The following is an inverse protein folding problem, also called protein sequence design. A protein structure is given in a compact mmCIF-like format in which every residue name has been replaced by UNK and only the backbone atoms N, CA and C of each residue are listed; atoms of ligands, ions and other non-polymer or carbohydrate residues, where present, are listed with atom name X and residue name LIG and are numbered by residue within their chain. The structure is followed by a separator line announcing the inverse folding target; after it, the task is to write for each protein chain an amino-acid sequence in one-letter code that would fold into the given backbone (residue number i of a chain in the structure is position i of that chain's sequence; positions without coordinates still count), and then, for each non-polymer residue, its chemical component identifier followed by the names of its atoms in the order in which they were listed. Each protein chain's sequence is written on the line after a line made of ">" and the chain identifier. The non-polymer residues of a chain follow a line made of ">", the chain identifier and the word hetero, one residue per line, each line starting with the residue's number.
data_IF_549104966824
#
_entry.id   IF_549104966824
#
_cell.length_a   1.000
_cell.length_b   1.000
_cell.length_c   1.000
_cell.angle_alpha   90.00
_cell.angle_beta   90.00
_cell.angle_gamma   90.00
#
_symmetry.space_group_name_H-M   'P 1'
#
loop_
_entity.id
_entity.type
_entity.pdbx_description
1 polymer ?
#
# COMPACT_ATOMS: atom_id res chain seq x y z
N UNK A 1 -1.57 16.31 25.87
CA UNK A 1 -1.56 14.66 24.84
C UNK A 1 0.07 14.39 25.05
N UNK A 2 0.28 13.03 25.34
CA UNK A 2 1.77 12.16 25.65
C UNK A 2 2.20 12.85 23.68
N UNK A 3 3.39 13.64 24.41
CA UNK A 3 4.12 14.16 22.63
C UNK A 3 4.34 12.89 22.23
N UNK A 4 3.96 12.38 20.87
CA UNK A 4 4.19 11.29 20.03
C UNK A 4 5.69 11.33 19.19
N UNK A 5 6.46 11.19 19.77
CA UNK A 5 7.78 10.84 18.76
C UNK A 5 7.66 10.90 17.64
N UNK A 6 8.13 11.90 16.22
CA UNK A 6 7.97 11.12 15.01
C UNK A 6 8.97 10.16 14.44
N UNK A 7 8.51 8.89 14.59
CA UNK A 7 9.87 7.81 14.22
C UNK A 7 8.84 6.33 13.99
N UNK A 8 9.85 5.48 13.31
CA UNK A 8 9.13 3.96 12.75
C UNK A 8 8.28 3.69 14.62
N UNK A 9 9.30 3.29 15.55
CA UNK A 9 8.94 2.64 16.65
C UNK A 9 7.53 3.49 17.37
N UNK A 10 8.18 4.73 17.86
CA UNK A 10 6.52 5.95 17.66
C UNK A 10 5.58 5.65 17.20
N UNK A 11 5.55 5.29 15.81
CA UNK A 11 4.37 5.53 15.07
C UNK A 11 3.75 3.84 15.02
N UNK A 12 4.58 3.41 15.03
CA UNK A 12 4.03 1.33 15.16
C UNK A 12 3.17 1.48 16.96
N UNK A 13 4.00 2.04 18.01
CA UNK A 13 3.31 1.98 18.66
C UNK A 13 1.87 2.07 19.11
N UNK A 14 1.85 3.66 18.48
CA UNK A 14 0.54 4.09 18.75
C UNK A 14 -0.30 3.54 17.90
N UNK A 15 -0.44 2.97 16.51
CA UNK A 15 -1.06 2.29 15.54
C UNK A 15 -1.39 0.63 16.49
N UNK A 16 -0.05 -0.41 17.10
CA UNK A 16 -0.43 -1.06 18.00
C UNK A 16 -1.63 -0.77 18.89
N UNK A 17 -1.33 0.04 20.09
CA UNK A 17 -2.89 0.19 21.00
C UNK A 17 -3.87 1.11 20.50
N UNK A 18 -3.83 1.50 19.26
CA UNK A 18 -4.87 1.54 18.60
C UNK A 18 -6.43 0.53 18.57
N UNK A 19 -5.28 -0.67 17.80
CA UNK A 19 -5.54 -2.05 17.33
C UNK A 19 -6.16 -2.84 19.02
N UNK A 20 -5.35 -2.81 19.87
CA UNK A 20 -5.51 -3.25 20.90
C UNK A 20 -7.07 -2.95 21.46
N UNK A 21 -7.46 -1.26 21.51
CA UNK A 21 -8.26 -0.63 21.86
C UNK A 21 -9.67 -1.15 20.95
N UNK A 22 -9.28 -1.34 19.72
CA UNK A 22 -10.18 -1.85 19.04
C UNK A 22 -11.17 -2.96 18.71
N UNK A 23 -10.31 -3.42 19.46
CA UNK A 23 -10.58 -4.93 19.90
C UNK A 23 -11.74 -5.39 20.97
N UNK A 24 -11.71 -3.91 21.57
CA UNK A 24 -12.84 -4.21 22.53
C UNK A 24 -14.44 -3.57 21.86
N UNK A 25 -14.30 -3.31 20.71
CA UNK A 25 -15.11 -2.78 19.99
C UNK A 25 -16.65 -4.14 19.95
N UNK A 26 -17.68 -3.93 20.13
CA UNK A 26 -18.52 -4.98 19.50
C UNK A 26 -18.39 -5.82 18.32
N UNK A 27 -18.27 -4.82 17.08
CA UNK A 27 -17.97 -5.67 15.71
C UNK A 27 -16.43 -6.33 15.78
N UNK A 28 -15.06 -6.12 16.99
CA UNK A 28 -14.15 -6.73 16.89
C UNK A 28 -13.81 -7.56 17.79
N UNK A 29 -15.28 -7.91 18.95
CA UNK A 29 -14.92 -8.70 19.88
C UNK A 29 -15.59 -9.97 19.42
N UNK A 30 -14.32 -10.88 19.35
CA UNK A 30 -14.25 -12.77 18.80
C UNK A 30 -13.97 -13.78 19.79
N UNK A 31 -14.20 -14.75 19.73
CA UNK A 31 -13.47 -15.63 20.76
C UNK A 31 -12.05 -15.55 20.47
N UNK A 32 -11.25 -15.55 21.44
CA UNK A 32 -9.36 -15.11 20.87
C UNK A 32 -8.79 -16.44 20.30
N UNK A 33 -9.96 -17.88 19.94
CA UNK A 33 -9.59 -18.48 18.62
C UNK A 33 -9.67 -17.90 17.22
N UNK A 34 -9.98 -16.83 16.85
CA UNK A 34 -10.43 -16.38 15.98
C UNK A 34 -9.55 -14.82 15.51
N UNK A 35 -8.22 -14.57 15.97
CA UNK A 35 -7.76 -13.63 15.12
C UNK A 35 -7.58 -13.47 13.51
N UNK A 36 -7.79 -12.33 13.46
CA UNK A 36 -7.82 -12.06 11.66
C UNK A 36 -7.25 -11.57 11.62
N UNK A 37 -6.19 -10.81 12.05
CA UNK A 37 -5.06 -10.50 11.86
C UNK A 37 -3.46 -11.30 12.56
N UNK A 38 -2.59 -10.52 11.90
CA UNK A 38 -1.60 -11.68 12.48
C UNK A 38 -0.85 -10.66 13.83
N UNK A 39 -0.27 -12.02 14.93
CA UNK A 39 -0.25 -11.41 15.97
C UNK A 39 1.78 -11.49 16.13
N UNK A 40 2.10 -10.72 17.72
CA UNK A 40 3.58 -11.35 17.53
C UNK A 40 3.36 -12.50 18.45
N UNK A 41 4.67 -12.90 19.70
CA UNK A 41 4.92 -13.96 20.38
C UNK A 41 4.01 -13.64 21.38
N UNK A 42 4.14 -11.99 21.96
CA UNK A 42 3.04 -11.59 22.91
C UNK A 42 2.09 -11.60 22.99
N UNK A 43 1.46 -12.21 21.64
CA UNK A 43 -0.20 -11.71 21.47
C UNK A 43 -0.75 -10.21 20.69
N UNK A 44 0.46 -9.47 20.62
CA UNK A 44 -0.03 -7.98 20.81
C UNK A 44 -0.26 -8.26 18.95
N UNK A 45 -0.80 -7.19 18.27
CA UNK A 45 -1.12 -7.00 16.41
C UNK A 45 0.31 -6.70 16.28
N UNK A 46 0.80 -7.50 15.32
CA UNK A 46 2.22 -7.34 14.60
C UNK A 46 1.49 -6.22 13.30
N UNK A 47 1.86 -5.12 13.68
CA UNK A 47 2.01 -3.42 12.57
C UNK A 47 3.12 -3.95 11.95
N UNK A 48 3.16 -3.61 10.60
CA UNK A 48 4.18 -3.29 9.87
C UNK A 48 3.86 -1.73 9.05
N UNK A 49 5.11 -1.21 9.48
CA UNK A 49 5.10 0.26 9.05
C UNK A 49 6.71 0.37 8.58
N UNK A 50 6.00 1.40 7.51
CA UNK A 50 7.48 2.55 6.99
C UNK A 50 6.76 3.98 7.12
N UNK A 51 7.94 4.73 7.34
CA UNK A 51 7.90 6.26 7.81
C UNK A 51 9.18 7.05 6.54
N UNK A 52 8.09 7.56 6.03
CA UNK A 52 9.45 8.61 5.40
C UNK A 52 9.19 9.87 5.18
N UNK A 53 9.93 11.04 4.46
CA UNK A 53 9.75 12.31 4.80
C UNK A 53 10.12 13.07 3.75
N UNK A 54 9.53 13.86 3.32
CA UNK A 54 9.87 14.58 2.04
C UNK A 54 9.35 16.28 2.10
N UNK A 55 10.37 17.38 1.52
CA UNK A 55 9.99 18.80 1.57
C UNK A 55 8.57 19.09 0.46
N UNK A 56 8.18 19.72 1.04
CA UNK A 56 6.84 20.35 0.01
C UNK A 56 6.61 20.42 -1.57
N UNK A 57 8.18 21.13 -1.50
CA UNK A 57 8.42 20.98 -3.42
C UNK A 57 8.94 19.28 -4.03
N UNK A 58 8.84 18.50 -3.92
CA UNK A 58 9.24 17.16 -3.64
C UNK A 58 8.08 16.63 -4.62
N UNK A 59 8.64 16.10 -5.90
CA UNK A 59 7.30 15.21 -6.60
C UNK A 59 7.15 14.03 -6.29
N UNK A 60 6.06 13.21 -5.34
CA UNK A 60 6.36 12.02 -5.39
C UNK A 60 6.49 11.15 -6.26
N UNK A 61 5.78 11.68 -7.57
CA UNK A 61 5.87 10.83 -8.72
C UNK A 61 6.56 11.09 -9.57
N UNK A 62 7.95 11.78 -9.36
CA UNK A 62 8.62 11.54 -10.48
C UNK A 62 8.88 10.30 -10.93
N UNK A 63 8.76 9.91 -12.46
CA UNK A 63 9.29 9.29 -13.19
C UNK A 63 8.07 7.71 -13.16
N UNK A 64 7.18 7.97 -12.18
CA UNK A 64 6.12 6.98 -11.50
C UNK A 64 4.91 7.34 -12.36
N UNK A 65 4.56 8.70 -12.67
CA UNK A 65 3.03 8.95 -13.63
C UNK A 65 3.09 7.94 -14.88
N UNK A 66 1.99 7.02 -14.97
CA UNK A 66 2.12 5.97 -15.82
C UNK A 66 0.94 5.00 -15.62
N UNK A 67 -0.32 4.58 -16.44
CA UNK A 67 -1.23 3.97 -16.31
C UNK A 67 -1.09 2.81 -15.34
N UNK A 68 0.32 1.72 -15.69
CA UNK A 68 0.80 0.37 -15.72
C UNK A 68 1.24 0.28 -13.81
N UNK A 69 1.55 1.70 -13.29
CA UNK A 69 2.18 1.97 -11.96
C UNK A 69 1.38 2.23 -10.75
N UNK A 70 1.32 3.97 -11.17
CA UNK A 70 0.78 5.32 -10.33
C UNK A 70 -0.38 5.44 -10.73
N UNK A 71 -0.40 5.39 -11.82
CA UNK A 71 -1.90 6.29 -12.54
C UNK A 71 -1.37 7.77 -13.06
N UNK A 72 -1.81 8.09 -14.13
CA UNK A 72 -1.65 9.49 -14.72
C UNK A 72 -1.88 10.63 -13.85
N UNK A 73 -2.90 10.61 -13.01
CA UNK A 73 -2.59 11.69 -12.16
C UNK A 73 -3.09 11.47 -11.04
N UNK A 74 -1.69 10.96 -10.18
CA UNK A 74 -1.61 10.52 -8.95
C UNK A 74 -2.08 11.50 -8.11
N UNK A 75 -2.89 11.71 -7.00
CA UNK A 75 -2.89 12.31 -5.97
C UNK A 75 -1.15 12.82 -5.35
N UNK A 76 -0.59 14.38 -5.47
CA UNK A 76 0.52 14.39 -4.58
C UNK A 76 0.32 14.92 -3.53
N UNK A 77 1.14 15.82 -3.12
CA UNK A 77 1.24 16.57 -1.90
C UNK A 77 0.40 18.04 -2.26
N UNK A 78 0.08 18.70 -3.45
CA UNK A 78 -0.85 19.65 -3.54
C UNK A 78 -2.04 19.16 -3.10
N UNK A 79 -2.58 18.12 -3.95
CA UNK A 79 -4.25 17.35 -3.76
C UNK A 79 -4.45 17.11 -2.21
N UNK A 80 -3.54 16.33 -1.62
CA UNK A 80 -3.42 16.40 -0.24
C UNK A 80 -4.05 17.64 0.42
N UNK A 81 -2.85 18.30 0.40
CA UNK A 81 -2.97 19.35 1.37
C UNK A 81 -4.35 20.58 0.84
N UNK A 82 -4.89 20.71 -0.36
CA UNK A 82 -5.84 21.15 -0.92
C UNK A 82 -7.20 20.61 -0.31
N UNK A 83 -7.42 19.00 -0.20
CA UNK A 83 -8.22 18.25 0.41
C UNK A 83 -8.23 19.27 1.81
N UNK A 84 -6.97 18.95 2.79
CA UNK A 84 -6.93 19.56 4.43
C UNK A 84 -7.71 20.28 4.39
N UNK A 85 -7.02 21.78 3.65
CA UNK A 85 -7.17 23.06 3.56
C UNK A 85 -8.81 23.86 3.87
N UNK A 86 -9.16 22.68 2.39
CA UNK A 86 -11.36 23.06 2.41
C UNK A 86 -12.26 22.34 3.78
N UNK A 87 -11.44 21.39 4.34
CA UNK A 87 -12.15 20.96 5.20
C UNK A 87 -11.63 21.05 6.79
N UNK A 88 -10.73 22.36 6.80
CA UNK A 88 -10.23 23.03 8.13
C UNK A 88 -10.30 24.74 7.48
N UNK A 89 -11.06 25.12 6.57
CA UNK A 89 -11.52 26.35 6.92
C UNK A 89 -12.05 26.98 7.72
N UNK A 90 -11.47 28.22 7.90
CA UNK A 90 -12.19 28.98 9.40
C UNK A 90 -13.26 28.78 8.98
N UNK A 91 -14.67 28.65 9.76
CA UNK A 91 -15.65 29.32 9.84
C UNK A 91 -16.09 30.67 10.33
N UNK A 92 -15.36 31.29 10.81
CA UNK A 92 -15.46 32.65 11.72
C UNK A 92 -14.13 33.13 11.38
N UNK A 93 -14.71 34.70 10.65
CA UNK A 93 -13.90 35.86 10.26
C UNK A 93 -13.37 36.45 11.29
N UNK A 94 -12.33 37.46 11.34
CA UNK A 94 -11.48 38.52 11.88
C UNK A 94 -12.65 39.08 12.54
N UNK A 95 -14.16 39.22 12.62
CA UNK A 95 -14.56 39.91 13.29
C UNK A 95 -15.64 39.19 14.40
N UNK A 96 -15.24 37.78 13.94
CA UNK A 96 -16.23 36.95 14.97
C UNK A 96 -17.45 36.62 14.49
N UNK A 97 -17.35 36.98 13.13
CA UNK A 97 -18.80 36.57 12.40
C UNK A 97 -18.65 34.70 11.81
N UNK A 98 -19.77 34.25 11.66
CA UNK A 98 -19.73 33.09 10.76
C UNK A 98 -19.87 33.54 9.83
N UNK A 99 -18.98 32.81 8.74
CA UNK A 99 -19.01 33.21 7.11
C UNK A 99 -18.32 31.76 6.37
N UNK A 100 -19.18 31.91 5.20
CA UNK A 100 -18.62 30.97 3.73
C UNK A 100 -17.94 31.42 3.51
N UNK A 101 -17.25 32.61 2.93
CA UNK A 101 -16.26 33.44 2.25
C UNK A 101 -15.60 33.32 2.75
N UNK A 102 -14.85 32.44 3.24
CA UNK A 102 -13.10 32.03 3.41
C UNK A 102 -13.02 31.44 2.76
N UNK A 103 -11.39 31.87 2.47
CA UNK A 103 -10.95 31.25 0.97
C UNK A 103 -10.03 29.92 1.94
N UNK A 104 -9.70 28.46 1.47
CA UNK A 104 -9.01 27.89 1.71
C UNK A 104 -7.41 28.41 1.61
N UNK A 105 -6.40 27.66 2.84
CA UNK A 105 -4.70 28.17 3.07
C UNK A 105 -4.38 27.18 1.60
N UNK A 106 -3.92 27.61 0.46
CA UNK A 106 -3.29 27.35 -0.47
C UNK A 106 -2.10 26.50 -0.43
N UNK A 107 -1.68 25.33 -1.27
CA UNK A 107 -0.22 25.21 -1.37
C UNK A 107 0.92 25.84 -1.13
N UNK A 108 0.97 26.69 -1.64
CA UNK A 108 1.89 28.06 -1.36
C UNK A 108 1.77 28.21 0.07
N UNK A 109 0.84 28.66 0.65
CA UNK A 109 1.25 29.02 2.36
C UNK A 109 1.31 27.46 2.65
N UNK A 110 0.98 26.37 2.25
CA UNK A 110 1.81 25.22 3.58
C UNK A 110 3.12 25.20 3.05
N UNK A 111 3.95 25.74 2.02
CA UNK A 111 4.99 25.57 1.26
C UNK A 111 6.14 26.69 2.37
N UNK A 112 5.13 27.18 2.76
CA UNK A 112 5.99 28.82 3.83
C UNK A 112 5.67 28.82 4.98
N UNK A 113 5.03 27.54 5.67
CA UNK A 113 4.60 27.28 7.17
C UNK A 113 5.05 26.18 7.67
N UNK A 114 5.35 25.17 6.94
CA UNK A 114 6.12 23.92 7.06
C UNK A 114 7.44 23.41 6.29
N UNK A 115 8.12 22.59 7.17
CA UNK A 115 9.17 22.63 6.92
C UNK A 115 9.45 20.92 5.48
N UNK A 116 7.99 20.39 6.22
CA UNK A 116 8.51 18.40 5.47
C UNK A 116 6.85 17.85 5.67
N UNK A 117 6.71 17.29 4.83
CA UNK A 117 5.44 16.30 4.39
C UNK A 117 6.19 14.91 5.12
N UNK A 118 5.56 14.53 6.54
CA UNK A 118 5.79 12.92 6.45
C UNK A 118 4.69 11.91 6.68
N UNK A 119 4.84 11.01 5.75
CA UNK A 119 4.14 10.09 5.47
C UNK A 119 4.37 8.53 6.50
N UNK A 120 3.55 8.46 6.55
CA UNK A 120 3.70 6.72 7.72
C UNK A 120 2.56 5.96 6.86
N UNK A 121 3.35 4.90 6.11
CA UNK A 121 2.87 3.58 5.49
C UNK A 121 2.38 2.17 6.28
N UNK A 122 1.26 2.26 7.00
CA UNK A 122 1.11 1.01 7.60
C UNK A 122 0.22 -0.41 6.92
N UNK A 123 0.73 -1.86 7.39
CA UNK A 123 0.48 -2.76 6.58
C UNK A 123 -0.31 -3.27 8.50
N UNK A 124 -1.44 -3.86 8.22
CA UNK A 124 -2.06 -4.71 9.28
C UNK A 124 -2.15 -6.10 9.03
N UNK A 125 -1.23 -7.12 9.21
CA UNK A 125 -1.15 -8.84 7.97
C UNK A 125 -2.24 -9.43 7.86
N UNK A 126 -2.54 -9.94 7.20
CA UNK A 126 -3.79 -10.98 7.37
C UNK A 126 -3.09 -11.92 8.43
N UNK A 127 -4.47 -13.07 9.08
CA UNK A 127 -3.73 -14.56 9.64
C UNK A 127 -3.27 -15.48 8.69
N UNK A 128 -2.21 -15.54 9.05
CA UNK A 128 -1.76 -16.86 8.25
C UNK A 128 -2.29 -17.79 8.43
N UNK A 129 -2.84 -18.22 9.82
CA UNK A 129 -3.88 -19.41 9.73
C UNK A 129 -5.17 -19.54 8.87
N UNK A 130 -5.78 -18.04 8.87
CA UNK A 130 -6.99 -18.23 7.93
C UNK A 130 -6.34 -17.81 6.28
N UNK A 131 -5.32 -17.94 6.40
CA UNK A 131 -5.03 -17.65 4.42
C UNK A 131 -4.45 -19.02 4.45
N UNK A 132 -3.95 -19.91 4.81
CA UNK A 132 -3.36 -21.10 4.79
C UNK A 132 -5.16 -21.63 4.96
N UNK A 133 -5.49 -21.87 5.77
CA UNK A 133 -7.24 -22.84 5.47
C UNK A 133 -8.03 -21.92 4.37
N UNK A 134 -7.67 -21.07 3.94
CA UNK A 134 -7.99 -20.82 2.39
C UNK A 134 -7.36 -21.06 1.25
N UNK A 135 -6.37 -21.22 1.41
CA UNK A 135 -5.27 -21.92 0.34
C UNK A 135 -5.78 -23.64 0.19
N UNK A 136 -6.01 -24.06 1.28
CA UNK A 136 -6.59 -25.89 1.38
C UNK A 136 -8.02 -25.98 0.71
N UNK A 137 -8.69 -24.81 1.31
CA UNK A 137 -10.30 -25.23 0.87
C UNK A 137 -9.86 -24.72 -1.03
N UNK A 138 -8.83 -23.94 -1.52
CA UNK A 138 -8.95 -23.47 -3.07
C UNK A 138 -8.63 -24.70 -3.73
N UNK A 139 -7.56 -25.75 -3.06
CA UNK A 139 -6.72 -26.93 -3.59
C UNK A 139 -7.96 -27.96 -3.64
N UNK A 140 -8.69 -27.88 -2.60
CA UNK A 140 -9.65 -29.04 -3.07
C UNK A 140 -10.93 -28.56 -3.62
N UNK A 141 -11.33 -27.79 -4.12
CA UNK A 141 -12.29 -26.94 -5.07
C UNK A 141 -11.69 -25.63 -5.43
N UNK A 142 -11.45 -26.20 -7.39
CA UNK A 142 -10.62 -24.92 -7.88
C UNK A 142 -11.95 -24.06 -8.06
N UNK A 143 -13.07 -24.06 -7.79
CA UNK A 143 -14.15 -22.97 -7.53
C UNK A 143 -14.68 -22.68 -6.40
N UNK A 144 -13.69 -23.11 -5.17
CA UNK A 144 -14.20 -22.55 -3.89
C UNK A 144 -13.76 -21.40 -3.57
N UNK A 145 -14.78 -20.95 -2.70
CA UNK A 145 -14.57 -19.53 -1.87
C UNK A 145 -14.26 -19.74 -0.19
N UNK A 146 -14.11 -18.87 1.00
CA UNK A 146 -14.58 -18.99 2.56
C UNK A 146 -14.97 -18.00 2.67
N UNK A 147 -15.92 -18.16 3.18
CA UNK A 147 -16.13 -17.00 4.04
C UNK A 147 -15.69 -16.47 5.60
N UNK A 148 -14.92 -17.48 5.70
CA UNK A 148 -14.06 -16.94 7.10
C UNK A 148 -12.95 -16.40 6.20
N UNK A 149 -12.76 -16.42 4.96
CA UNK A 149 -11.32 -15.65 4.30
C UNK A 149 -11.71 -14.10 4.30
N UNK A 150 -13.27 -13.77 3.55
CA UNK A 150 -13.93 -12.69 3.24
C UNK A 150 -14.30 -11.97 4.40
N UNK A 151 -14.57 -12.43 5.43
CA UNK A 151 -14.79 -11.69 7.06
C UNK A 151 -13.40 -11.84 7.65
N UNK A 152 -12.60 -11.92 7.42
CA UNK A 152 -10.81 -11.56 7.61
C UNK A 152 -10.20 -10.32 7.09
N UNK A 153 -10.57 -10.31 5.65
CA UNK A 153 -10.47 -9.25 4.94
C UNK A 153 -11.16 -8.25 5.14
N UNK A 154 -12.82 -8.34 5.64
CA UNK A 154 -13.33 -6.76 6.10
C UNK A 154 -13.25 -6.75 7.10
N UNK A 155 -12.86 -7.34 8.23
CA UNK A 155 -12.42 -7.31 9.21
C UNK A 155 -11.56 -6.32 9.21
N UNK A 156 -9.83 -7.11 9.04
CA UNK A 156 -8.94 -6.12 8.91
C UNK A 156 -8.91 -5.08 8.06
N UNK A 157 -9.40 -4.82 7.02
CA UNK A 157 -9.75 -3.53 6.21
C UNK A 157 -10.54 -2.67 7.28
N UNK A 158 -11.79 -2.69 7.79
CA UNK A 158 -12.46 -1.87 8.71
C UNK A 158 -11.50 -1.75 10.36
N UNK A 159 -10.74 -2.81 10.58
CA UNK A 159 -9.70 -1.90 12.25
C UNK A 159 -8.91 -1.47 11.67
N UNK A 160 -8.12 -1.65 10.44
CA UNK A 160 -6.83 -0.55 10.03
C UNK A 160 -7.31 1.28 9.45
N UNK A 161 -8.64 1.04 9.00
CA UNK A 161 -8.93 2.04 8.73
C UNK A 161 -9.77 2.78 9.69
N UNK A 162 -9.94 2.24 10.85
CA UNK A 162 -9.98 3.00 12.18
C UNK A 162 -8.80 3.28 13.26
N UNK A 163 -7.88 2.18 13.28
CA UNK A 163 -6.14 3.00 13.62
C UNK A 163 -6.18 3.58 12.45
N UNK A 164 -6.00 4.25 12.05
CA UNK A 164 -4.80 5.28 11.10
C UNK A 164 -6.16 6.52 11.19
N UNK A 165 -7.25 6.12 11.19
CA UNK A 165 -8.32 7.46 12.27
C UNK A 165 -7.69 8.35 13.42
N UNK A 166 -7.55 7.21 14.26
CA UNK A 166 -7.21 6.90 15.62
C UNK A 166 -5.97 7.75 16.01
N UNK A 167 -5.56 7.03 15.11
CA UNK A 167 -3.58 7.44 15.09
C UNK A 167 -3.53 8.69 14.63
N UNK A 168 -4.25 9.41 14.07
CA UNK A 168 -4.19 10.60 12.82
C UNK A 168 -4.59 11.66 14.38
N UNK A 169 -5.60 11.08 14.81
CA UNK A 169 -6.18 12.47 15.52
C UNK A 169 -5.17 12.31 16.59
N UNK A 170 -4.35 11.26 17.10
CA UNK A 170 -3.36 11.33 18.63
C UNK A 170 -2.84 12.33 17.90
N UNK A 171 -1.96 11.94 16.57
CA UNK A 171 -0.75 12.95 15.92
C UNK A 171 -0.97 14.99 15.69
N UNK A 172 -2.73 15.12 15.90
CA UNK A 172 -2.61 16.67 15.86
C UNK A 172 -2.41 16.77 16.95
N UNK A 173 -1.22 18.09 16.88
CA UNK A 173 -0.92 19.15 17.72
C UNK A 173 -1.33 20.50 16.97
N UNK A 174 -0.94 21.43 17.66
CA UNK A 174 -1.51 22.54 17.38
C UNK A 174 -0.70 23.54 15.97
N UNK A 175 0.48 22.66 15.88
CA UNK A 175 1.32 23.62 15.00
C UNK A 175 1.32 22.34 13.78
N UNK A 176 0.67 21.18 13.82
CA UNK A 176 1.16 20.54 12.62
C UNK A 176 -0.38 20.33 12.01
N UNK A 177 -0.45 19.85 10.47
CA UNK A 177 -1.91 19.20 9.91
C UNK A 177 -1.82 18.02 9.55
N UNK A 178 -2.17 17.01 10.44
CA UNK A 178 -3.04 15.55 9.87
C UNK A 178 -4.02 15.12 9.38
N UNK A 179 -3.45 14.30 8.13
CA UNK A 179 -4.23 13.25 7.32
C UNK A 179 -4.37 11.98 7.79
N UNK A 180 -5.53 10.92 7.94
CA UNK A 180 -5.82 9.92 7.99
C UNK A 180 -6.16 9.58 6.21
N UNK A 181 -5.58 9.05 6.19
CA UNK A 181 -5.46 8.40 4.53
C UNK A 181 -6.35 6.87 4.31
N UNK A 182 -7.18 6.83 5.16
CA UNK A 182 -8.53 5.76 5.26
C UNK A 182 -9.08 5.45 4.07
N UNK A 183 -9.64 4.49 3.63
CA UNK A 183 -10.27 4.12 2.38
C UNK A 183 -11.41 5.40 1.83
N UNK A 184 -12.45 5.80 3.25
CA UNK A 184 -13.20 6.87 3.35
C UNK A 184 -12.60 8.50 2.53
N UNK A 185 -11.34 8.89 2.94
CA UNK A 185 -10.63 9.98 2.68
C UNK A 185 -9.98 10.01 1.45
N UNK A 186 -9.24 8.90 1.16
CA UNK A 186 -9.00 8.44 -0.08
C UNK A 186 -10.04 8.90 -1.31
N UNK A 187 -11.28 8.27 -1.08
CA UNK A 187 -12.68 8.43 -1.80
C UNK A 187 -12.77 9.91 -2.30
N UNK A 188 -12.72 10.85 -0.72
CA UNK A 188 -13.22 12.13 -0.82
C UNK A 188 -12.22 12.70 -1.44
N UNK A 189 -11.04 12.51 -1.25
CA UNK A 189 -10.17 13.64 -1.99
C UNK A 189 -9.96 13.02 -3.40
N UNK A 190 -10.56 12.20 -3.88
CA UNK A 190 -10.29 11.93 -5.12
C UNK A 190 -11.66 12.07 -5.93
N UNK A 191 -12.14 12.95 -5.22
CA UNK A 191 -13.92 13.22 -5.56
C UNK A 191 -13.67 14.84 -5.54
N UNK A 192 -12.75 15.10 -4.75
CA UNK A 192 -13.04 17.02 -4.25
C UNK A 192 -11.93 17.65 -4.35
N UNK A 193 -10.31 16.82 -4.56
CA UNK A 193 -9.35 17.34 -4.94
C UNK A 193 -8.92 17.36 -6.56
N UNK A 194 -9.42 16.37 -6.85
CA UNK A 194 -8.99 16.00 -8.34
C UNK A 194 -10.31 16.45 -9.19
N UNK A 195 -9.83 17.11 -10.80
CA UNK A 195 -10.80 17.36 -11.44
C UNK A 195 -11.16 16.12 -11.69
N UNK A 196 -12.55 16.39 -12.71
CA UNK A 196 -13.43 15.04 -13.06
C UNK A 196 -13.04 14.01 -14.51
N UNK A 197 -12.24 15.49 -14.87
CA UNK A 197 -11.23 15.27 -16.34
C UNK A 197 -10.45 14.14 -16.21
N UNK A 198 -9.94 14.39 -14.84
CA UNK A 198 -8.81 13.64 -14.17
C UNK A 198 -9.05 12.25 -13.55
N UNK A 199 -10.18 11.86 -13.59
CA UNK A 199 -11.04 10.98 -12.60
C UNK A 199 -10.91 9.80 -13.52
N UNK A 200 -11.15 8.71 -13.21
CA UNK A 200 -11.45 7.25 -14.15
C UNK A 200 -10.22 6.79 -15.02
N UNK A 201 -9.30 7.68 -15.16
CA UNK A 201 -7.66 7.07 -16.10
C UNK A 201 -6.59 6.20 -15.53
N UNK A 202 -6.92 5.92 -14.25
CA UNK A 202 -5.70 5.27 -12.95
C UNK A 202 -6.23 4.09 -13.63
N UNK A 203 -5.35 3.04 -13.96
CA UNK A 203 -5.20 1.23 -14.60
C UNK A 203 -4.31 0.97 -13.54
N UNK A 204 -4.59 -0.35 -13.46
CA UNK A 204 -4.33 -1.04 -12.12
C UNK A 204 -4.90 -1.97 -11.19
N UNK A 205 -4.74 -2.90 -10.44
CA UNK A 205 -5.37 -3.88 -9.82
C UNK A 205 -6.02 -3.37 -8.70
N UNK A 206 -5.88 -2.39 -8.33
CA UNK A 206 -6.91 -2.03 -7.01
C UNK A 206 -7.52 0.03 -7.34
N UNK A 207 -8.16 0.14 -8.11
CA UNK A 207 -8.62 1.86 -8.56
C UNK A 207 -9.47 2.05 -7.44
N UNK A 208 -8.98 2.19 -6.18
CA UNK A 208 -9.21 2.78 -4.85
C UNK A 208 -9.36 4.52 -5.01
N UNK A 209 -8.56 5.38 -5.90
CA UNK A 209 -8.88 6.63 -6.15
C UNK A 209 -7.58 6.83 -6.65
N UNK A 210 -7.80 8.46 -6.61
CA UNK A 210 -6.04 9.08 -6.57
C UNK A 210 -5.07 9.19 -6.20
N UNK A 211 -4.85 8.47 -4.57
CA UNK A 211 -3.96 8.20 -3.53
C UNK A 211 -3.61 6.81 -4.12
N UNK A 212 -2.44 6.69 -4.75
CA UNK A 212 -2.25 5.30 -4.88
C UNK A 212 -1.37 4.37 -3.20
N UNK A 213 -1.90 4.00 -2.75
CA UNK A 213 -1.87 3.57 -1.05
C UNK A 213 -0.52 2.59 -1.03
N UNK A 214 -0.89 1.77 -2.30
CA UNK A 214 0.52 0.42 -2.18
C UNK A 214 1.67 1.34 -3.04
N UNK A 215 1.41 1.96 -3.90
CA UNK A 215 2.60 2.50 -4.41
C UNK A 215 3.15 3.64 -3.36
N UNK A 216 2.61 4.37 -2.52
CA UNK A 216 3.17 5.03 -1.72
C UNK A 216 4.16 3.86 -0.59
N UNK A 217 3.31 2.77 -0.15
CA UNK A 217 4.24 1.80 0.50
C UNK A 217 5.41 1.57 0.26
N UNK A 218 5.33 0.84 -1.13
CA UNK A 218 6.96 0.43 -2.32
C UNK A 218 7.44 1.57 -2.14
N UNK A 219 7.07 3.04 -2.13
CA UNK A 219 8.16 3.90 -2.37
C UNK A 219 8.90 4.01 -1.01
N UNK A 220 8.06 4.21 -0.18
CA UNK A 220 8.87 3.60 1.52
C UNK A 220 9.18 3.04 2.28
N UNK A 221 9.78 1.59 1.12
CA UNK A 221 10.28 0.53 1.77
C UNK A 221 9.37 -0.33 2.42
N UNK A 222 8.23 -0.17 3.02
CA UNK A 222 7.06 -1.03 3.64
C UNK A 222 6.91 -2.82 2.85
N UNK A 223 7.12 -2.54 1.36
CA UNK A 223 7.39 -3.78 0.48
C UNK A 223 7.53 -3.48 -0.52
N UNK A 224 7.77 -5.06 -1.05
CA UNK A 224 7.92 -5.19 -2.49
C UNK A 224 6.45 -5.03 -3.57
N UNK A 225 6.38 -4.67 -4.71
CA UNK A 225 5.32 -5.52 -5.74
C UNK A 225 5.91 -6.89 -6.60
N UNK A 226 4.97 -7.93 -6.10
CA UNK A 226 5.23 -9.14 -6.76
C UNK A 226 4.88 -8.77 -8.27
N UNK A 227 5.01 -9.62 -9.09
CA UNK A 227 4.22 -10.06 -10.95
C UNK A 227 2.56 -9.78 -10.70
N UNK A 228 2.34 -10.22 -9.84
CA UNK A 228 0.76 -9.85 -9.52
C UNK A 228 -0.02 -8.82 -9.09
N UNK A 229 1.40 -7.56 -9.12
CA UNK A 229 1.13 -6.20 -8.74
C UNK A 229 0.58 -6.31 -7.16
N UNK A 230 0.43 -7.23 -6.26
CA UNK A 230 0.12 -7.46 -4.83
C UNK A 230 1.58 -6.85 -4.17
N UNK A 231 1.31 -5.80 -2.94
CA UNK A 231 2.32 -5.24 -2.27
C UNK A 231 2.60 -6.64 -1.26
N UNK A 232 3.86 -6.83 -1.03
CA UNK A 232 3.84 -7.71 0.20
C UNK A 232 4.73 -7.66 0.81
N UNK A 233 5.42 -8.03 2.15
CA UNK A 233 6.21 -7.61 2.94
C UNK A 233 7.38 -9.24 3.08
N UNK A 234 8.31 -9.46 2.35
CA UNK A 234 9.57 -10.42 2.93
C UNK A 234 10.90 -10.09 4.34
N UNK A 235 10.54 -10.75 5.40
CA UNK A 235 11.25 -10.26 6.68
C UNK A 235 11.71 -11.60 6.81
N UNK A 236 13.38 -11.57 7.20
CA UNK A 236 14.08 -12.75 7.65
C UNK A 236 13.54 -12.65 9.18
N UNK A 237 13.26 -13.99 9.91
CA UNK A 237 13.08 -14.23 11.04
C UNK A 237 13.71 -15.48 11.60
N UNK A 238 14.54 -15.81 12.61
CA UNK A 238 15.18 -16.68 12.88
C UNK A 238 15.47 -17.24 11.68
N UNK A 239 16.40 -16.91 10.68
CA UNK A 239 16.77 -17.20 9.36
C UNK A 239 16.21 -18.02 8.53
N UNK A 240 14.34 -17.39 8.58
CA UNK A 240 13.67 -18.37 7.59
C UNK A 240 12.57 -16.60 7.07
N UNK A 241 12.79 -17.34 6.12
CA UNK A 241 11.76 -15.75 5.29
C UNK A 241 10.69 -15.94 5.82
N UNK A 242 9.42 -14.73 6.48
CA UNK A 242 7.84 -14.79 6.48
C UNK A 242 7.65 -14.02 5.42
N UNK A 243 6.36 -13.92 5.44
CA UNK A 243 6.01 -12.86 4.28
C UNK A 243 4.63 -12.53 4.40
N UNK A 244 4.38 -10.90 4.55
CA UNK A 244 3.15 -10.13 5.11
C UNK A 244 2.34 -9.70 3.95
N UNK A 245 1.48 -9.72 4.11
CA UNK A 245 0.10 -9.54 3.08
C UNK A 245 -0.85 -9.01 4.04
N UNK A 246 -1.08 -7.87 3.75
CA UNK A 246 -2.94 -7.11 4.21
C UNK A 246 -2.91 -5.87 3.33
N UNK A 247 -4.22 -5.17 4.12
CA UNK A 247 -4.52 -3.92 3.79
C UNK A 247 -3.39 -2.53 4.14
N UNK A 248 -3.52 -1.78 3.07
CA UNK A 248 -2.29 -0.84 3.34
C UNK A 248 -3.16 0.42 3.64
N UNK A 249 -2.71 1.47 5.06
CA UNK A 249 -3.07 2.81 4.61
C UNK A 249 -2.05 3.40 5.16
N UNK A 250 -2.48 4.92 5.43
CA UNK A 250 -1.28 5.70 5.20
C UNK A 250 -1.80 6.98 6.29
N UNK A 251 -0.88 7.67 7.41
CA UNK A 251 -1.27 9.03 7.66
C UNK A 251 0.29 9.85 6.98
N UNK A 252 -0.89 11.25 6.83
CA UNK A 252 0.14 12.41 6.24
C UNK A 252 0.18 13.19 7.53
N UNK A 253 1.40 13.58 7.46
CA UNK A 253 1.26 14.94 8.66
C UNK A 253 2.52 15.99 7.98
N UNK A 254 2.00 17.06 7.88
CA UNK A 254 2.74 18.35 7.49
C UNK A 254 3.28 19.42 9.13
N UNK A 255 4.24 19.12 9.23
CA UNK A 255 5.46 19.65 10.66
C UNK A 255 6.26 20.69 10.16
N UNK A 256 7.09 21.84 11.25
CA UNK A 256 7.63 22.67 10.67
C UNK A 256 8.95 21.95 11.22
N UNK A 257 9.19 21.21 11.23
CA UNK A 257 10.46 20.27 11.26
C UNK A 257 11.13 20.28 9.95
N UNK A 258 12.55 20.22 9.75
CA UNK A 258 13.59 20.00 8.66
C UNK A 258 13.44 18.44 8.14
N UNK A 259 13.51 18.18 6.85
CA UNK A 259 13.45 17.06 6.30
C UNK A 259 14.34 16.15 6.71
N UNK A 260 14.48 14.94 7.77
CA UNK A 260 15.35 14.08 8.08
C UNK A 260 15.87 13.25 6.60
N UNK A 261 17.28 13.51 6.99
CA UNK A 261 18.16 12.56 5.64
C UNK A 261 18.82 11.33 6.05
N UNK A 262 19.31 11.37 7.26
CA UNK A 262 20.36 10.82 7.80
C UNK A 262 19.67 9.49 8.34
N UNK A 263 18.48 8.66 8.15
CA UNK A 263 17.67 7.71 8.39
C UNK A 263 17.21 7.67 10.02
N UNK A 264 17.93 8.71 10.93
CA UNK A 264 17.06 9.28 12.27
C UNK A 264 15.82 8.87 12.58
N UNK A 265 15.83 8.34 13.39
CA UNK A 265 14.68 7.15 13.88
C UNK A 265 13.76 6.36 13.35
N UNK A 266 14.58 5.91 12.31
CA UNK A 266 13.69 4.93 10.91
C UNK A 266 12.99 5.60 9.92
N UNK A 267 13.19 7.04 9.96
CA UNK A 267 12.64 7.92 8.98
C UNK A 267 13.33 7.86 7.92
N UNK A 268 12.95 7.59 6.46
CA UNK A 268 13.07 7.39 5.44
C UNK A 268 13.59 8.86 4.41
N UNK A 269 14.42 8.90 4.14
CA UNK A 269 14.38 10.15 2.47
C UNK A 269 14.62 9.24 1.15
N UNK A 270 13.03 9.11 0.64
CA UNK A 270 12.86 8.51 -0.54
C UNK A 270 14.07 9.44 -1.64
N UNK A 271 15.10 8.86 -1.94
CA UNK A 271 16.15 9.65 -3.31
C UNK A 271 16.19 9.45 -3.93
N UNK A 272 16.68 9.69 -5.17
CA UNK A 272 16.08 9.70 -6.64
C UNK A 272 17.11 8.12 -6.96
N UNK A 273 18.27 7.82 -6.45
CA UNK A 273 18.85 6.17 -6.58
C UNK A 273 18.11 5.31 -6.26
N UNK A 274 16.81 5.54 -4.77
CA UNK A 274 16.50 4.37 -4.33
C UNK A 274 14.99 4.21 -5.49
N UNK A 275 14.32 5.68 -6.16
CA UNK A 275 12.87 5.23 -6.81
C UNK A 275 13.83 4.56 -8.25
N UNK A 276 14.75 4.67 -8.91
CA UNK A 276 15.29 3.91 -9.65
C UNK A 276 15.19 2.60 -9.40
N UNK A 277 15.94 2.24 -8.25
CA UNK A 277 16.58 0.88 -8.12
C UNK A 277 15.01 0.00 -7.68
N UNK A 278 13.83 0.85 -7.22
CA UNK A 278 12.20 0.18 -6.93
C UNK A 278 11.83 -0.13 -8.65
N UNK A 279 11.99 0.89 -9.34
CA UNK A 279 11.12 0.93 -10.72
C UNK A 279 12.23 -0.27 -11.34
N UNK A 280 13.30 -0.81 -10.85
CA UNK A 280 13.88 -1.88 -11.92
C UNK A 280 12.96 -3.13 -11.38
N UNK A 281 13.31 -3.27 -10.16
CA UNK A 281 12.20 -4.24 -9.25
C UNK A 281 11.07 -4.63 -9.75
N UNK A 282 10.45 -3.35 -9.95
CA UNK A 282 8.92 -3.56 -10.59
C UNK A 282 8.40 -3.93 -11.87
N UNK A 283 9.95 -4.08 -12.99
CA UNK A 283 9.49 -3.49 -13.51
C UNK A 283 10.19 -5.78 -14.42
N UNK A 284 8.87 -6.31 -14.22
CA UNK A 284 9.44 -7.58 -14.60
C UNK A 284 9.94 -7.97 -16.42
N UNK A 285 9.96 -7.51 -16.68
CA UNK A 285 10.50 -7.11 -18.14
C UNK A 285 12.14 -7.11 -18.72
N UNK A 286 12.32 -6.29 -17.25
CA UNK A 286 13.73 -6.48 -17.11
C UNK A 286 14.08 -7.89 -16.10
N UNK A 287 14.61 -8.81 -16.84
CA UNK A 287 15.58 -10.24 -16.67
C UNK A 287 16.78 -9.86 -16.23
N UNK A 288 17.66 -8.83 -15.84
CA UNK A 288 18.80 -8.51 -15.43
C UNK A 288 18.72 -9.66 -13.79
N UNK A 289 19.74 -10.33 -13.87
CA UNK A 289 20.29 -11.33 -12.94
C UNK A 289 20.74 -10.21 -11.41
N UNK A 290 20.94 -9.44 -11.41
CA UNK A 290 21.41 -8.27 -10.77
C UNK A 290 19.89 -8.03 -9.77
N UNK A 291 19.35 -7.51 -10.81
CA UNK A 291 17.62 -6.91 -10.69
C UNK A 291 17.30 -7.37 -9.86
N UNK A 292 16.77 -8.84 -10.83
CA UNK A 292 16.30 -10.43 -10.30
C UNK A 292 16.58 -10.72 -8.63
N UNK A 293 17.97 -11.03 -8.71
CA UNK A 293 18.33 -11.33 -6.97
C UNK A 293 17.78 -10.01 -5.86
N UNK A 294 17.32 -8.72 -6.11
CA UNK A 294 16.83 -8.11 -5.18
C UNK A 294 15.13 -8.29 -5.35
N UNK A 295 14.65 -8.75 -5.72
CA UNK A 295 13.07 -9.17 -5.98
C UNK A 295 12.41 -10.18 -5.14
N UNK A 296 11.45 -9.83 -4.25
CA UNK A 296 10.99 -10.79 -3.39
C UNK A 296 10.33 -11.83 -3.84
N UNK A 297 9.67 -11.42 -4.86
CA UNK A 297 8.78 -12.21 -6.11
C UNK A 297 9.82 -12.98 -7.18
N UNK A 298 9.96 -14.32 -6.61
CA UNK A 298 10.72 -15.24 -7.51
C UNK A 298 9.97 -15.88 -8.78
N UNK A 299 9.65 -15.13 -9.46
CA UNK A 299 8.35 -14.97 -10.74
C UNK A 299 9.55 -15.70 -11.41
N UNK A 300 10.46 -14.81 -12.14
CA UNK A 300 11.89 -15.18 -12.79
C UNK A 300 12.99 -16.12 -12.20
N UNK A 301 12.78 -16.94 -12.77
CA UNK A 301 13.94 -17.63 -12.07
C UNK A 301 15.12 -16.97 -12.08
N UNK A 302 16.26 -17.81 -11.31
CA UNK A 302 17.74 -17.21 -10.87
C UNK A 302 18.48 -18.30 -10.68
N UNK A 303 18.39 -18.99 -9.62
CA UNK A 303 19.25 -20.46 -9.15
C UNK A 303 18.36 -21.36 -8.76
N UNK A 304 17.04 -21.21 -8.98
CA UNK A 304 15.64 -21.87 -8.78
C UNK A 304 15.26 -21.77 -9.90
N UNK A 305 14.05 -22.36 -9.83
CA UNK A 305 12.71 -23.02 -11.18
C UNK A 305 12.07 -21.67 -11.39
N UNK A 306 11.78 -20.49 -10.72
CA UNK A 306 10.72 -19.28 -10.56
C UNK A 306 9.44 -19.68 -10.07
N UNK A 307 8.54 -18.86 -10.38
CA UNK A 307 7.49 -18.73 -8.97
C UNK A 307 6.08 -18.33 -9.87
N UNK A 308 5.32 -19.52 -10.53
CA UNK A 308 4.21 -19.11 -11.49
C UNK A 308 2.65 -19.16 -10.80
N UNK A 309 2.87 -19.33 -9.10
CA UNK A 309 1.69 -20.42 -8.63
C UNK A 309 0.32 -18.94 -8.49
N UNK A 310 0.44 -17.63 -8.52
CA UNK A 310 -0.59 -16.77 -8.37
C UNK A 310 -1.27 -16.74 -9.70
N UNK A 311 -0.18 -16.69 -10.99
CA UNK A 311 -0.92 -17.03 -11.93
C UNK A 311 -1.25 -18.27 -12.42
N UNK A 312 -1.08 -19.32 -12.08
CA UNK A 312 -1.47 -20.79 -12.45
C UNK A 312 -3.06 -21.02 -11.59
N UNK A 313 -3.18 -19.72 -10.36
CA UNK A 313 -4.26 -20.26 -9.86
C UNK A 313 -5.38 -19.11 -10.02
N UNK A 314 -5.21 -17.78 -10.94
CA UNK A 314 -5.79 -17.00 -11.46
C UNK A 314 -7.23 -17.69 -11.95
N UNK A 315 -8.09 -16.84 -11.71
CA UNK A 315 -9.26 -17.85 -12.25
C UNK A 315 -9.65 -17.55 -12.94
N UNK A 316 -10.02 -16.13 -13.34
CA UNK A 316 -10.27 -14.92 -14.65
C UNK A 316 -9.24 -14.62 -15.77
N UNK A 317 -7.78 -15.52 -15.87
CA UNK A 317 -6.81 -15.37 -15.98
C UNK A 317 -6.38 -13.66 -16.70
N UNK A 318 -6.58 -13.09 -15.53
CA UNK A 318 -6.21 -11.43 -15.12
C UNK A 318 -4.49 -11.06 -15.18
N UNK A 319 -3.97 -12.50 -14.03
CA UNK A 319 -2.45 -12.62 -14.37
C UNK A 319 -1.64 -12.67 -15.04
N UNK A 320 -2.06 -13.97 -15.84
CA UNK A 320 -1.62 -14.39 -16.91
C UNK A 320 -1.59 -13.20 -18.36
N UNK A 321 -2.88 -12.60 -18.07
CA UNK A 321 -2.98 -11.68 -19.24
C UNK A 321 -1.92 -10.10 -18.66
N UNK A 322 -1.16 -10.10 -17.58
CA UNK A 322 -0.84 -9.33 -17.19
C UNK A 322 0.76 -9.21 -16.85
N UNK A 323 0.89 -10.44 -16.81
CA UNK A 323 2.39 -10.66 -16.83
C UNK A 323 3.59 -11.02 -18.13
N UNK A 324 4.78 -10.41 -17.94
CA UNK A 324 5.67 -11.14 -19.04
C UNK A 324 5.78 -12.65 -18.71
N UNK A 325 6.55 -13.29 -19.83
CA UNK A 325 7.10 -14.37 -19.86
C UNK A 325 7.85 -14.35 -19.07
N UNK A 326 9.05 -15.17 -18.27
CA UNK A 326 10.09 -15.62 -17.49
C UNK A 326 11.49 -14.56 -18.35
N UNK A 327 11.60 -14.83 -19.58
CA UNK A 327 12.48 -14.12 -20.33
C UNK A 327 12.29 -13.04 -21.07
N UNK A 328 11.25 -11.95 -20.04
CA UNK A 328 10.58 -10.63 -20.18
C UNK A 328 9.67 -10.39 -21.78
N UNK A 329 9.36 -11.24 -22.04
CA UNK A 329 8.64 -11.11 -23.50
C UNK A 329 7.27 -11.16 -23.01
N UNK A 330 5.97 -10.77 -24.23
CA UNK A 330 4.69 -10.85 -23.92
C UNK A 330 4.61 -12.17 -25.05
N UNK A 331 3.37 -13.35 -24.19
CA UNK A 331 3.06 -13.63 -25.23
C UNK A 331 2.52 -12.97 -26.88
N UNK A 332 2.00 -13.50 -27.54
CA UNK A 332 1.91 -12.93 -28.82
C UNK A 332 0.37 -11.88 -28.93
N UNK A 333 -0.73 -12.85 -28.07
CA UNK A 333 -2.07 -12.48 -27.75
C UNK A 333 -2.40 -11.31 -27.48
N UNK A 334 -1.06 -11.37 -26.09
CA UNK A 334 -0.98 -9.99 -25.10
C UNK A 334 0.03 -8.66 -26.17
N UNK A 335 0.98 -9.16 -26.46
CA UNK A 335 2.17 -8.19 -27.03
C UNK A 335 0.88 -7.56 -28.46
N UNK A 336 0.38 -7.92 -28.94
CA UNK A 336 -0.71 -7.30 -29.92
C UNK A 336 -1.32 -6.56 -29.54
N UNK A 337 -2.14 -6.47 -28.32
CA UNK A 337 -2.92 -5.37 -27.39
C UNK A 337 -2.33 -4.56 -27.46
N UNK A 338 -2.10 -3.44 -28.18
CA UNK A 338 -0.96 -2.26 -28.48
C UNK A 338 -1.96 -1.30 -27.02
N UNK A 339 -3.00 -1.10 -27.37
CA UNK A 339 -4.11 -0.46 -26.33
C UNK A 339 -3.81 -0.57 -24.87
N UNK A 340 -3.57 -1.87 -24.40
CA UNK A 340 -2.60 -2.52 -23.28
C UNK A 340 -1.36 -1.91 -22.45
N UNK A 341 -0.91 -1.17 -23.70
CA UNK A 341 0.84 -0.55 -23.41
C UNK A 341 0.57 0.74 -23.16
N UNK A 342 1.10 1.40 -22.25
CA UNK A 342 1.71 2.72 -22.22
C UNK A 342 3.33 2.84 -21.95
N UNK A 343 3.92 2.95 -23.15
CA UNK A 343 5.68 3.39 -23.13
C UNK A 343 6.25 1.79 -22.93
N UNK A 344 5.46 1.30 -23.17
CA UNK A 344 5.78 -0.32 -23.38
C UNK A 344 5.49 -0.88 -22.10
N UNK A 345 4.89 -0.47 -20.99
CA UNK A 345 4.46 -0.94 -19.94
C UNK A 345 3.17 -1.77 -19.85
N UNK A 346 3.14 -3.20 -20.08
CA UNK A 346 1.71 -3.29 -19.91
C UNK A 346 0.55 -3.05 -18.69
N UNK A 347 -0.56 -2.61 -18.77
CA UNK A 347 -1.80 -2.61 -17.80
C UNK A 347 -2.50 -3.56 -17.43
N UNK A 348 -2.52 -3.95 -15.98
CA UNK A 348 -3.71 -4.91 -15.52
C UNK A 348 -4.24 -5.25 -15.82
N UNK A 349 -4.62 -6.66 -16.37
CA UNK A 349 -6.22 -6.47 -16.85
C UNK A 349 -6.91 -6.43 -15.57
N UNK A 350 -7.45 -5.69 -14.71
CA UNK A 350 -8.16 -5.69 -14.22
C UNK A 350 -9.93 -5.85 -14.27
N UNK A 351 -10.19 -5.69 -15.44
CA UNK A 351 -11.59 -5.95 -15.60
C UNK A 351 -11.89 -7.50 -15.56
N UNK A 352 -10.85 -8.30 -16.31
CA UNK A 352 -11.08 -9.77 -15.95
C UNK A 352 -11.15 -9.53 -14.45
N UNK A 353 -10.39 -9.17 -13.60
CA UNK A 353 -10.39 -9.86 -12.34
C UNK A 353 -11.38 -9.46 -11.24
N UNK A 354 -12.05 -7.82 -12.04
CA UNK A 354 -13.28 -7.19 -11.23
C UNK A 354 -14.67 -8.53 -11.65
N UNK A 355 -14.65 -9.04 -12.88
CA UNK A 355 -15.78 -9.24 -13.52
C UNK A 355 -15.78 -10.60 -13.09
N UNK A 356 -14.87 -11.44 -12.94
CA UNK A 356 -15.22 -12.48 -11.84
C UNK A 356 -15.81 -11.93 -10.67
N UNK A 357 -14.71 -11.51 -10.12
CA UNK A 357 -15.32 -11.34 -8.71
C UNK A 357 -16.56 -10.78 -8.48
N UNK A 358 -16.61 -9.52 -9.13
CA UNK A 358 -18.24 -8.82 -8.85
C UNK A 358 -19.35 -9.68 -9.43
N UNK A 359 -19.15 -10.30 -10.54
CA UNK A 359 -20.34 -11.62 -10.91
C UNK A 359 -20.61 -12.40 -9.76
N UNK A 360 -19.47 -13.01 -9.04
CA UNK A 360 -19.94 -14.12 -7.77
C UNK A 360 -19.83 -13.26 -6.66
N UNK A 361 -19.94 -12.14 -6.25
CA UNK A 361 -19.69 -11.43 -4.93
C UNK A 361 -21.82 -10.71 -5.46
N UNK A 362 -21.68 -10.79 -6.44
CA UNK A 362 -23.65 -10.04 -6.73
C UNK A 362 -24.21 -11.39 -5.80
N UNK A 363 -24.06 -12.71 -6.07
CA UNK A 363 -24.75 -13.88 -6.08
C UNK A 363 -24.53 -14.67 -4.46
N UNK A 364 -23.21 -14.01 -4.01
CA UNK A 364 -22.50 -14.13 -2.97
C UNK A 364 -21.82 -13.54 -2.36
N UNK A 365 -22.54 -12.68 -1.24
CA UNK A 365 -21.90 -11.54 -0.42
C UNK A 365 -20.89 -12.12 0.80
N UNK A 366 -20.66 -13.26 1.04
CA UNK A 366 -19.14 -13.82 1.42
C UNK A 366 -18.29 -14.22 0.61
N UNK A 367 -18.26 -13.94 -0.82
CA UNK A 367 -17.19 -14.34 -1.69
C UNK A 367 -16.07 -13.48 -1.88
N UNK A 368 -14.51 -14.31 -1.92
CA UNK A 368 -13.63 -13.49 -2.23
C UNK A 368 -12.97 -14.22 -2.72
N UNK A 369 -12.29 -13.71 -4.00
CA UNK A 369 -11.30 -14.89 -4.81
C UNK A 369 -9.76 -14.56 -4.24
N UNK A 370 -9.14 -13.47 -4.20
CA UNK A 370 -8.08 -13.56 -3.36
C UNK A 370 -7.07 -14.11 -3.73
N UNK A 371 -7.05 -15.40 -4.40
CA UNK A 371 -5.67 -16.83 -4.56
C UNK A 371 -5.41 -16.24 -4.87
N UNK A 372 -4.67 -15.37 -5.80
CA UNK A 372 -3.22 -14.87 -6.15
C UNK A 372 -2.75 -14.41 -4.57
N UNK A 373 -3.22 -13.29 -4.01
CA UNK A 373 -2.91 -13.16 -2.85
C UNK A 373 -1.99 -13.97 -1.54
N UNK A 374 -3.87 -14.99 -1.40
CA UNK A 374 -3.38 -16.30 -0.67
C UNK A 374 -2.30 -17.09 -1.09
N UNK A 375 -2.11 -17.71 -2.05
CA UNK A 375 -1.29 -18.49 -2.71
C UNK A 375 -0.09 -17.84 -2.56
N UNK A 376 0.09 -16.55 -3.10
CA UNK A 376 1.56 -15.62 -3.22
C UNK A 376 2.31 -15.87 -1.36
N UNK A 377 1.34 -15.19 -0.83
CA UNK A 377 1.59 -14.84 1.11
C UNK A 377 1.92 -16.74 1.30
N UNK A 378 1.33 -17.74 1.10
CA UNK A 378 1.35 -19.01 2.16
C UNK A 378 2.39 -19.86 1.80
N UNK A 379 2.48 -19.93 0.07
CA UNK A 379 3.35 -20.87 -1.21
C UNK A 379 4.40 -20.21 -1.95
N UNK A 380 4.33 -19.02 -2.22
CA UNK A 380 5.41 -18.07 -2.79
C UNK A 380 6.55 -18.60 -2.51
N UNK A 381 7.88 -19.01 -3.60
CA UNK A 381 8.39 -19.02 -3.23
C UNK A 381 9.45 -18.05 -3.15
N UNK A 382 10.29 -18.33 -1.83
CA UNK A 382 11.03 -16.87 -0.72
C UNK A 382 12.33 -16.98 -0.98
N UNK A 383 12.97 -15.57 -1.39
CA UNK A 383 14.66 -16.01 -1.64
C UNK A 383 14.86 -15.62 -0.13
N UNK A 384 15.71 -15.60 0.76
CA UNK A 384 16.11 -15.23 1.70
C UNK A 384 16.98 -14.05 1.28
N UNK A 385 18.02 -14.20 0.56
CA UNK A 385 19.26 -13.13 0.21
C UNK A 385 18.56 -12.05 -0.46
N UNK A 386 17.34 -12.11 -1.28
CA UNK A 386 16.85 -10.85 -1.69
C UNK A 386 15.94 -9.84 -0.90
N UNK A 387 15.51 -10.94 0.28
CA UNK A 387 14.99 -10.28 1.56
C UNK A 387 16.09 -9.16 2.14
N UNK A 388 17.42 -10.04 2.65
CA UNK A 388 18.37 -9.04 3.18
C UNK A 388 19.19 -8.12 2.31
N UNK A 389 19.15 -8.54 0.89
CA UNK A 389 19.50 -7.66 -0.03
C UNK A 389 19.13 -6.17 -0.15
N UNK A 390 17.41 -6.62 -0.35
CA UNK A 390 17.07 -5.42 -0.20
C UNK A 390 16.61 -4.27 0.90
N UNK A 391 16.77 -4.61 2.17
CA UNK A 391 16.92 -3.58 3.70
C UNK A 391 18.32 -2.78 3.49
N UNK A 392 19.50 -3.71 3.09
CA UNK A 392 20.45 -3.08 3.00
C UNK A 392 20.94 -2.56 1.75
N UNK A 393 20.13 -2.61 0.82
CA UNK A 393 20.21 -1.71 -0.60
C UNK A 393 19.26 -0.19 -0.22
N UNK A 394 18.34 -0.45 0.53
CA UNK A 394 17.78 0.39 0.84
C UNK A 394 18.31 2.05 2.02
N UNK A 395 18.59 0.83 3.14
CA UNK A 395 19.70 1.73 4.00
C UNK A 395 20.75 2.55 3.04
N UNK A 396 21.38 1.47 1.98
CA UNK A 396 22.40 2.53 1.16
C UNK A 396 21.94 3.73 0.65
N UNK A 397 20.87 3.46 -0.04
CA UNK A 397 20.41 4.28 -1.33
C UNK A 397 19.86 5.41 -0.93
N UNK A 398 18.86 5.39 0.61
CA UNK A 398 17.98 6.64 1.04
C UNK A 398 18.84 7.30 2.53
N UNK A 399 20.33 6.79 2.94
CA UNK A 399 21.07 8.06 3.66
C UNK A 399 21.79 9.26 2.93
N UNK A 400 21.54 10.28 2.78
CA UNK A 400 22.10 11.35 1.70
C UNK A 400 23.59 11.48 2.75
#
# INVERSE_FOLDING_TARGET
>A
MANIKISVDGISNVFKEKIVELQEEPEFQWSLARTTYETDEDGKPLVKIAVGNVPLDYDLWAGLRNPAVAGLHPAGLPEIWEFYANRRRPRVDESGRQTIFQVPRSYDYARKNYGRAVIASVMLPFSSKVVNDYVEAVKGNAKGSSHKFARMYNDVNLMINKATVRTAIDLVDGENAVLAMDNKTVTALSKEAIPETHQGLSHGPSKGGNYPQKSIAALLGLGQFGISRLLFRDEVVDGEVRRYVGPIRSVILFDKEEPVRDGGGGVMYPTEPWRKYLFSLYDFSNTDPGVNGGRFCSYIPLNDGGCGKCIDCCPSGAEYNSAPSPDGGYADDVGNQSHRFWEGKLQFDYASCCDDRGQLSTLYPEWSCARCVTICASEGVRRPEAAKGFYSRMDELTKG
#
